data_IF_620761871731
#
_entry.id   IF_620761871731
#
_cell.length_a   1.000
_cell.length_b   1.000
_cell.length_c   1.000
_cell.angle_alpha   90.00
_cell.angle_beta   90.00
_cell.angle_gamma   90.00
#
_symmetry.space_group_name_H-M   'P 1'
#
loop_
_entity.id
_entity.type
_entity.pdbx_description
1 polymer ?
#
# COMPACT_ATOMS: atom_id res chain seq x y z
N UNK A 1 13.66 14.33 10.43
CA UNK A 1 12.49 13.40 10.19
C UNK A 1 13.20 12.43 9.74
N UNK A 2 12.58 10.94 10.21
CA UNK A 2 12.80 9.61 10.13
C UNK A 2 12.58 9.31 8.48
N UNK A 3 13.15 9.29 7.62
CA UNK A 3 13.58 8.98 6.46
C UNK A 3 13.02 7.33 5.95
N UNK A 4 11.85 7.38 5.00
CA UNK A 4 11.49 6.26 4.65
C UNK A 4 11.93 6.32 2.99
N UNK A 5 12.56 4.85 2.58
CA UNK A 5 12.54 4.52 1.09
C UNK A 5 10.99 3.81 1.12
N UNK A 6 10.30 3.80 0.01
CA UNK A 6 9.18 3.27 -0.56
C UNK A 6 9.59 2.89 -1.98
N UNK A 7 9.43 1.93 -2.37
CA UNK A 7 9.82 1.20 -3.79
C UNK A 7 8.56 0.52 -4.27
N UNK A 8 8.13 0.92 -5.49
CA UNK A 8 6.91 0.11 -6.23
C UNK A 8 6.14 0.92 -7.31
N UNK A 9 4.64 0.21 -7.40
CA UNK A 9 4.11 1.04 -8.39
C UNK A 9 3.43 1.99 -7.66
N UNK A 10 3.26 3.38 -8.94
CA UNK A 10 2.32 4.49 -9.05
C UNK A 10 1.40 4.33 -10.22
N UNK A 11 0.16 4.41 -10.19
CA UNK A 11 -0.75 4.55 -10.88
C UNK A 11 -1.48 5.40 -10.52
N UNK A 12 -2.62 5.79 -11.39
CA UNK A 12 -3.93 6.20 -11.62
C UNK A 12 -5.02 5.65 -11.38
N UNK A 13 -6.13 6.00 -10.42
CA UNK A 13 -7.29 5.39 -10.27
C UNK A 13 -8.20 6.62 -11.19
N UNK A 14 -9.17 6.11 -12.02
CA UNK A 14 -10.23 6.73 -12.96
C UNK A 14 -11.66 6.40 -12.27
N UNK A 15 -12.20 6.77 -11.43
CA UNK A 15 -13.27 6.68 -10.57
C UNK A 15 -14.38 7.16 -11.71
N UNK A 16 -15.58 6.13 -12.07
CA UNK A 16 -16.29 6.12 -12.86
C UNK A 16 -18.04 5.68 -12.74
N UNK A 17 -18.59 6.94 -11.73
CA UNK A 17 -19.51 6.37 -11.58
C UNK A 17 -20.89 6.46 -12.41
N UNK A 18 -21.34 5.50 -12.68
CA UNK A 18 -22.73 5.55 -13.41
C UNK A 18 -23.86 6.42 -13.34
N UNK A 19 -24.44 6.73 -14.80
CA UNK A 19 -25.32 8.08 -14.77
C UNK A 19 -26.37 7.34 -13.88
N UNK A 20 -27.24 8.45 -13.57
CA UNK A 20 -28.47 8.12 -12.36
C UNK A 20 -29.60 8.86 -13.68
N UNK A 21 -30.40 7.96 -14.03
CA UNK A 21 -31.19 7.79 -14.95
C UNK A 21 -32.32 8.31 -13.97
N UNK A 22 -32.84 9.86 -14.43
CA UNK A 22 -34.10 10.23 -13.68
C UNK A 22 -34.18 10.58 -12.23
N UNK A 23 -32.52 10.76 -11.76
CA UNK A 23 -32.94 11.38 -10.59
C UNK A 23 -32.38 12.73 -10.16
N UNK A 24 -32.33 13.43 -11.35
CA UNK A 24 -32.33 15.26 -11.59
C UNK A 24 -33.72 15.92 -11.85
N UNK A 25 -33.42 16.86 -11.44
CA UNK A 25 -34.35 17.80 -11.76
C UNK A 25 -35.66 17.25 -13.01
N UNK A 26 -36.83 17.29 -12.71
CA UNK A 26 -38.06 17.13 -14.10
C UNK A 26 -37.75 15.59 -14.85
N UNK A 27 -36.92 14.64 -13.70
CA UNK A 27 -36.38 13.01 -14.20
C UNK A 27 -35.46 13.51 -15.27
N UNK A 28 -34.62 14.26 -15.38
CA UNK A 28 -33.17 14.35 -16.15
C UNK A 28 -32.46 13.14 -15.77
N UNK A 29 -31.46 12.72 -16.28
CA UNK A 29 -30.19 12.15 -15.96
C UNK A 29 -29.32 12.90 -15.36
N UNK A 30 -28.32 12.56 -14.38
CA UNK A 30 -27.71 13.25 -13.59
C UNK A 30 -26.19 12.48 -14.57
N UNK A 31 -25.18 12.98 -14.59
CA UNK A 31 -24.21 12.24 -15.57
C UNK A 31 -23.17 12.99 -14.44
N UNK A 32 -22.15 11.97 -13.57
CA UNK A 32 -21.28 12.45 -12.51
C UNK A 32 -19.93 12.30 -13.54
N UNK A 33 -19.19 13.36 -13.44
CA UNK A 33 -17.86 13.87 -13.93
C UNK A 33 -16.60 12.51 -12.98
N UNK A 34 -16.38 11.98 -14.14
CA UNK A 34 -15.16 11.13 -13.95
C UNK A 34 -13.82 11.64 -12.59
N UNK A 35 -13.48 11.09 -11.59
CA UNK A 35 -12.24 11.57 -11.04
C UNK A 35 -11.49 10.77 -10.97
N UNK A 36 -10.30 11.80 -11.10
CA UNK A 36 -8.85 11.10 -11.23
C UNK A 36 -8.15 11.68 -10.08
N UNK A 37 -7.60 10.33 -9.48
CA UNK A 37 -6.79 10.42 -8.18
C UNK A 37 -5.66 9.55 -8.39
N UNK A 38 -4.85 9.66 -7.73
CA UNK A 38 -3.30 8.49 -7.21
C UNK A 38 -4.04 7.49 -6.67
N UNK A 39 -3.09 6.33 -7.24
CA UNK A 39 -3.19 5.16 -6.49
C UNK A 39 -1.97 4.13 -7.25
N UNK A 40 -2.00 2.99 -7.16
CA UNK A 40 -0.95 2.42 -6.72
C UNK A 40 -0.62 2.07 -5.43
N UNK A 41 -0.37 0.51 -4.90
CA UNK A 41 -0.17 0.19 -3.18
C UNK A 41 0.84 0.76 -2.79
N UNK A 42 2.14 0.60 -3.66
CA UNK A 42 3.37 1.57 -2.74
C UNK A 42 3.15 3.28 -2.71
N UNK A 43 2.58 3.52 -3.85
CA UNK A 43 2.37 4.82 -4.00
C UNK A 43 1.01 5.21 -2.43
N UNK A 44 0.50 4.30 -2.07
CA UNK A 44 -0.42 4.63 -1.46
C UNK A 44 0.00 5.02 -0.22
N UNK A 45 1.01 4.28 0.13
CA UNK A 45 1.76 3.92 1.24
C UNK A 45 2.86 4.54 1.96
N UNK A 46 2.80 5.29 0.22
CA UNK A 46 4.16 6.44 0.32
C UNK A 46 3.64 7.70 0.75
N UNK A 47 2.29 8.38 -0.06
CA UNK A 47 1.38 9.38 0.23
C UNK A 47 0.95 9.48 2.07
N UNK A 48 0.60 8.38 2.17
CA UNK A 48 -0.07 8.24 3.43
C UNK A 48 1.23 8.38 4.71
N UNK A 49 2.21 7.88 4.40
CA UNK A 49 3.48 8.42 5.53
C UNK A 49 3.77 9.67 5.09
N UNK A 50 4.01 10.05 4.27
CA UNK A 50 4.62 11.72 3.52
C UNK A 50 3.10 12.79 4.57
N UNK A 51 2.14 12.42 4.17
CA UNK A 51 1.19 12.67 5.30
C UNK A 51 0.90 12.92 6.70
N UNK A 52 2.08 11.59 7.36
CA UNK A 52 1.94 11.91 8.66
C UNK A 52 3.07 12.55 9.07
N UNK A 53 3.37 13.16 8.29
CA UNK A 53 4.89 13.93 8.72
C UNK A 53 6.45 13.34 8.56
N UNK A 54 6.23 12.15 8.01
CA UNK A 54 7.60 11.37 7.77
C UNK A 54 8.31 12.01 6.24
N UNK A 55 9.91 11.34 6.22
CA UNK A 55 10.71 11.99 4.83
C UNK A 55 10.61 11.24 4.45
N UNK A 56 9.57 11.06 3.13
CA UNK A 56 9.41 9.63 2.43
C UNK A 56 10.34 10.53 0.57
N UNK A 57 10.77 8.85 0.27
CA UNK A 57 11.75 9.01 -0.97
C UNK A 57 11.10 7.75 -1.84
N UNK A 58 10.25 8.09 -2.95
CA UNK A 58 9.71 6.95 -3.51
C UNK A 58 10.27 6.74 -4.97
N UNK A 59 10.03 5.38 -4.79
CA UNK A 59 10.99 4.58 -6.36
C UNK A 59 10.11 3.76 -7.16
N UNK A 60 10.27 4.02 -8.22
CA UNK A 60 9.49 3.58 -9.33
C UNK A 60 9.46 4.05 -10.48
N UNK A 61 8.59 3.68 -11.25
CA UNK A 61 8.59 3.91 -12.75
C UNK A 61 7.33 4.63 -13.09
N UNK A 62 7.29 5.34 -14.17
CA UNK A 62 6.13 6.50 -14.48
C UNK A 62 6.20 6.27 -16.21
N UNK A 63 5.40 6.37 -17.10
CA UNK A 63 5.63 6.48 -18.42
C UNK A 63 5.57 8.13 -18.78
N UNK A 64 6.25 8.45 -19.53
CA UNK A 64 6.25 9.89 -20.23
C UNK A 64 4.52 10.06 -21.10
N UNK A 65 4.16 9.87 -20.08
CA UNK A 65 2.32 10.04 -20.51
C UNK A 65 1.52 11.47 -19.12
N UNK A 66 0.35 11.33 -19.80
CA UNK A 66 -0.87 12.25 -18.99
C UNK A 66 -1.06 11.29 -17.63
N UNK A 67 -0.86 10.24 -17.11
CA UNK A 67 -0.96 9.47 -16.45
C UNK A 67 0.46 9.63 -15.41
N UNK A 68 1.42 9.59 -15.72
CA UNK A 68 2.36 9.84 -15.16
C UNK A 68 2.97 10.82 -14.49
N UNK A 69 2.86 12.00 -15.27
CA UNK A 69 3.07 13.26 -15.00
C UNK A 69 1.88 13.66 -14.04
N UNK A 70 0.69 12.79 -13.80
CA UNK A 70 -0.36 13.08 -12.76
C UNK A 70 0.18 12.38 -11.08
N UNK A 71 0.65 11.15 -11.72
CA UNK A 71 0.98 10.39 -10.47
C UNK A 71 2.40 10.76 -9.64
N UNK A 72 3.12 11.40 -10.73
CA UNK A 72 4.34 12.76 -10.25
C UNK A 72 4.12 13.82 -9.19
N UNK A 73 3.44 14.71 -10.40
CA UNK A 73 2.74 15.61 -9.24
C UNK A 73 1.73 15.04 -8.18
N UNK A 74 1.29 14.38 -7.99
CA UNK A 74 0.13 14.02 -6.54
C UNK A 74 0.96 13.72 -5.65
N UNK A 75 1.98 12.75 -6.04
CA UNK A 75 3.14 11.89 -4.70
C UNK A 75 3.98 13.86 -4.68
N UNK A 76 4.48 14.17 -5.43
CA UNK A 76 4.82 15.75 -4.75
C UNK A 76 4.29 16.88 -3.96
N UNK A 77 3.03 16.75 -4.89
CA UNK A 77 1.97 17.96 -3.94
C UNK A 77 1.66 17.38 -2.65
N UNK A 78 2.12 15.97 -2.17
CA UNK A 78 1.86 14.93 -0.94
C UNK A 78 2.80 15.37 0.07
N UNK A 79 4.01 16.27 -0.59
CA UNK A 79 5.13 15.77 0.25
C UNK A 79 6.52 14.83 -0.01
N UNK A 80 5.97 14.03 -0.56
CA UNK A 80 6.66 12.66 -1.42
C UNK A 80 8.26 13.52 -2.12
N UNK A 81 9.37 12.79 -1.79
CA UNK A 81 10.26 13.15 -2.92
C UNK A 81 10.03 11.90 -3.88
N UNK A 82 10.18 12.73 -5.22
CA UNK A 82 9.65 11.83 -6.05
C UNK A 82 10.88 11.88 -7.09
N UNK A 83 12.66 12.41 -6.56
CA UNK A 83 13.26 11.93 -7.29
C UNK A 83 14.10 11.04 -7.98
N UNK A 84 13.54 9.72 -7.18
CA UNK A 84 13.71 8.60 -7.50
C UNK A 84 12.18 7.71 -8.26
N UNK A 85 12.21 8.64 -9.00
CA UNK A 85 10.60 8.28 -10.02
C UNK A 85 11.11 8.78 -11.05
N UNK A 86 11.92 7.67 -12.30
CA UNK A 86 11.93 7.72 -13.32
C UNK A 86 10.62 7.42 -14.52
N UNK A 87 10.67 8.76 -15.11
CA UNK A 87 9.75 8.86 -16.36
C UNK A 87 10.19 8.31 -17.47
N UNK A 88 9.82 7.20 -18.27
CA UNK A 88 10.16 6.14 -19.44
C UNK A 88 9.59 6.81 -20.84
N UNK A 89 9.99 7.02 -21.62
CA UNK A 89 8.96 7.51 -22.79
C UNK A 89 8.76 5.88 -23.24
N UNK A 90 9.28 4.83 -23.32
CA UNK A 90 8.89 3.57 -23.80
C UNK A 90 7.78 2.67 -23.17
N UNK A 91 7.39 3.56 -21.80
CA UNK A 91 6.51 2.82 -21.08
C UNK A 91 5.18 3.50 -20.96
N UNK A 92 4.34 2.76 -20.14
CA UNK A 92 3.26 3.52 -20.30
C UNK A 92 2.65 2.92 -18.64
N UNK A 93 2.30 4.55 -18.33
CA UNK A 93 1.47 4.06 -16.88
C UNK A 93 0.01 3.52 -16.29
N UNK A 94 -0.22 3.26 -15.87
CA UNK A 94 -1.67 2.29 -15.44
C UNK A 94 -2.48 3.19 -15.16
N UNK A 95 -3.75 3.19 -16.06
CA UNK A 95 -4.77 3.93 -15.29
C UNK A 95 -5.98 3.00 -15.25
N UNK A 96 -6.14 2.50 -13.37
CA UNK A 96 -7.22 2.03 -13.32
C UNK A 96 -9.01 2.24 -13.18
N UNK A 97 -9.43 1.89 -14.03
CA UNK A 97 -10.98 2.52 -14.18
C UNK A 97 -11.47 1.62 -13.04
N UNK A 98 -12.10 2.72 -12.19
CA UNK A 98 -13.06 2.17 -11.32
C UNK A 98 -14.98 2.59 -11.45
N UNK A 99 -15.40 1.59 -12.60
CA UNK A 99 -16.45 1.52 -12.64
C UNK A 99 -17.64 1.45 -11.25
N UNK A 100 -18.30 2.46 -11.01
CA UNK A 100 -19.29 2.13 -9.50
C UNK A 100 -20.54 2.34 -10.19
N UNK A 101 -21.35 1.25 -9.80
CA UNK A 101 -23.02 1.45 -9.82
C UNK A 101 -23.52 2.26 -8.93
N UNK A 102 -25.22 2.24 -9.17
CA UNK A 102 -25.61 2.66 -8.24
C UNK A 102 -26.10 1.95 -6.85
N UNK A 103 -25.27 0.62 -6.58
CA UNK A 103 -25.42 0.30 -5.12
C UNK A 103 -23.87 0.00 -4.71
N UNK A 104 -23.07 1.40 -5.43
CA UNK A 104 -21.95 0.96 -4.82
C UNK A 104 -20.81 -0.12 -5.30
N UNK A 105 -21.47 -1.00 -6.00
CA UNK A 105 -20.25 -2.51 -6.67
C UNK A 105 -19.05 -1.59 -7.70
N UNK A 106 -18.23 -2.35 -7.66
CA UNK A 106 -17.05 -1.79 -8.43
C UNK A 106 -16.71 -2.77 -9.59
N UNK A 107 -16.50 -2.77 -10.48
CA UNK A 107 -15.79 -2.94 -11.49
C UNK A 107 -14.40 -2.39 -12.10
N UNK A 108 -13.25 -3.17 -11.67
CA UNK A 108 -12.09 -2.70 -12.18
C UNK A 108 -11.50 -2.87 -13.09
N UNK A 109 -11.02 -2.18 -14.24
CA UNK A 109 -10.12 -2.35 -15.51
C UNK A 109 -8.57 -1.43 -15.69
N UNK A 110 -7.90 -2.05 -15.66
CA UNK A 110 -6.50 -1.84 -15.39
C UNK A 110 -6.03 -1.39 -17.32
N UNK A 111 -5.56 -0.20 -17.31
CA UNK A 111 -5.22 0.16 -18.84
C UNK A 111 -3.93 0.90 -18.79
N UNK A 112 -3.34 0.65 -19.70
CA UNK A 112 -2.87 -0.29 -21.12
C UNK A 112 -2.30 -1.36 -20.48
N UNK A 113 -2.75 -2.38 -21.10
CA UNK A 113 -2.17 -3.88 -20.91
C UNK A 113 -0.75 -3.95 -20.87
N UNK A 114 0.04 -3.22 -22.27
CA UNK A 114 1.49 -3.73 -22.40
C UNK A 114 2.26 -2.81 -22.07
N UNK A 115 3.76 -2.72 -21.87
CA UNK A 115 4.82 -2.06 -21.22
C UNK A 115 3.99 -1.22 -20.51
N UNK A 116 3.86 -1.68 -19.36
CA UNK A 116 3.37 -1.17 -17.67
C UNK A 116 4.42 -1.08 -17.14
N UNK A 117 4.42 0.42 -16.65
CA UNK A 117 5.71 1.03 -16.12
C UNK A 117 6.04 -0.13 -14.84
N UNK A 118 5.08 0.31 -14.04
CA UNK A 118 5.09 -0.45 -12.63
C UNK A 118 5.93 -1.75 -12.88
N UNK A 119 6.05 -2.74 -14.04
CA UNK A 119 7.09 -3.72 -13.84
C UNK A 119 8.49 -3.65 -14.02
N UNK A 120 8.88 -1.94 -14.22
CA UNK A 120 10.10 -2.12 -14.88
C UNK A 120 10.55 -1.04 -13.29
N UNK A 121 11.69 -1.14 -12.71
CA UNK A 121 12.75 -0.50 -11.80
C UNK A 121 14.25 -0.71 -12.10
N UNK A 122 14.60 0.48 -13.60
CA UNK A 122 16.16 0.46 -13.48
C UNK A 122 16.93 0.49 -12.58
N UNK A 123 17.98 -0.88 -12.07
CA UNK A 123 18.52 -1.08 -10.68
C UNK A 123 19.66 0.36 -11.13
N UNK A 124 20.48 0.57 -12.27
CA UNK A 124 21.23 1.54 -12.16
C UNK A 124 21.07 3.18 -11.52
N UNK A 125 19.70 3.18 -11.50
CA UNK A 125 18.74 4.37 -11.35
C UNK A 125 18.31 4.31 -9.82
N UNK A 126 18.79 3.37 -9.08
CA UNK A 126 18.11 3.18 -7.68
C UNK A 126 19.14 4.13 -7.19
N UNK A 127 19.19 5.06 -6.04
CA UNK A 127 19.83 5.51 -5.08
C UNK A 127 20.26 4.53 -3.98
N UNK A 128 20.89 3.77 -4.01
CA UNK A 128 21.17 2.29 -2.98
C UNK A 128 21.75 3.32 -1.64
N UNK A 129 22.46 4.76 -1.57
CA UNK A 129 23.47 5.13 -0.29
C UNK A 129 22.05 5.86 0.26
N UNK A 130 21.11 6.32 -0.47
CA UNK A 130 19.71 6.85 0.27
C UNK A 130 18.92 5.67 0.68
N UNK A 131 19.19 4.62 0.27
CA UNK A 131 18.43 3.34 0.66
C UNK A 131 19.18 2.63 1.72
N UNK A 132 20.35 2.51 1.90
CA UNK A 132 21.81 2.34 2.99
C UNK A 132 21.71 3.33 4.59
N UNK A 133 21.12 4.09 3.99
CA UNK A 133 21.11 4.96 5.09
C UNK A 133 19.88 5.94 5.29
N UNK A 134 18.78 4.75 5.09
CA UNK A 134 17.60 5.79 5.33
C UNK A 134 17.19 4.73 6.99
N UNK A 135 16.17 5.52 7.85
CA UNK A 135 15.12 5.03 8.75
C UNK A 135 13.90 3.71 9.21
N UNK A 136 13.88 3.41 7.29
CA UNK A 136 13.09 2.12 7.27
C UNK A 136 12.94 2.07 5.83
N UNK A 137 12.78 0.73 4.85
CA UNK A 137 12.20 0.38 3.63
C UNK A 137 10.85 -0.40 3.43
N UNK A 138 9.91 0.19 2.82
CA UNK A 138 8.79 -0.50 2.55
C UNK A 138 8.57 -0.54 1.10
N UNK A 139 8.04 -1.97 0.68
CA UNK A 139 7.40 -2.60 -0.40
C UNK A 139 6.22 -3.46 -0.20
N UNK A 140 5.29 -3.48 -1.41
CA UNK A 140 4.48 -4.43 -1.46
C UNK A 140 4.26 -5.46 -2.45
N UNK A 141 3.80 -6.66 -2.27
CA UNK A 141 4.30 -8.10 -3.35
C UNK A 141 3.68 -7.63 -4.94
N UNK A 142 3.05 -6.29 -5.00
CA UNK A 142 2.62 -6.33 -6.35
C UNK A 142 3.70 -6.20 -7.06
N UNK A 143 4.69 -5.60 -6.74
CA UNK A 143 6.06 -5.24 -7.31
C UNK A 143 6.89 -6.28 -7.63
N UNK A 144 6.41 -7.73 -7.20
CA UNK A 144 7.17 -9.38 -7.29
C UNK A 144 6.19 -10.55 -7.94
N UNK A 145 4.84 -10.12 -8.29
CA UNK A 145 3.98 -10.41 -9.23
C UNK A 145 4.54 -11.15 -10.45
N UNK A 146 5.33 -10.00 -11.25
CA UNK A 146 5.73 -10.59 -12.32
C UNK A 146 7.44 -10.79 -12.55
N UNK A 147 8.02 -11.82 -13.29
CA UNK A 147 9.28 -11.81 -13.56
C UNK A 147 9.79 -11.04 -14.35
N UNK A 148 10.09 -9.53 -13.52
CA UNK A 148 10.58 -8.89 -14.21
C UNK A 148 11.44 -7.87 -13.56
N UNK A 149 11.92 -6.45 -14.25
CA UNK A 149 13.52 -5.85 -13.51
C UNK A 149 12.52 -5.35 -12.19
N UNK A 150 11.29 -4.83 -11.78
CA UNK A 150 10.72 -4.45 -10.68
C UNK A 150 10.96 -5.44 -10.03
N UNK A 151 10.82 -6.73 -9.90
CA UNK A 151 10.67 -7.71 -8.78
C UNK A 151 12.17 -8.01 -8.36
N UNK A 152 13.50 -8.32 -9.62
CA UNK A 152 14.67 -8.40 -8.97
C UNK A 152 15.35 -7.10 -8.33
N UNK A 153 15.13 -5.76 -8.79
CA UNK A 153 15.49 -4.87 -8.04
C UNK A 153 15.28 -4.66 -6.96
N UNK A 154 13.70 -5.09 -6.63
CA UNK A 154 12.99 -4.88 -5.49
C UNK A 154 13.86 -5.64 -4.14
N UNK A 155 13.76 -7.07 -4.90
CA UNK A 155 14.57 -8.05 -4.32
C UNK A 155 15.81 -7.83 -3.89
N UNK A 156 16.49 -7.17 -4.72
CA UNK A 156 17.78 -6.44 -4.12
C UNK A 156 18.12 -5.35 -3.35
N UNK A 157 17.25 -4.14 -3.04
CA UNK A 157 16.84 -3.52 -2.33
C UNK A 157 16.65 -3.76 -0.87
N UNK A 158 15.85 -4.86 -0.80
CA UNK A 158 15.34 -5.69 0.24
C UNK A 158 16.42 -6.43 1.08
N UNK A 159 17.65 -6.70 0.30
CA UNK A 159 18.97 -7.56 0.75
C UNK A 159 19.87 -6.55 0.89
N UNK A 160 20.09 -4.99 0.41
CA UNK A 160 20.73 -4.28 0.28
C UNK A 160 20.38 -3.56 1.78
N UNK A 161 18.89 -2.96 2.08
CA UNK A 161 18.64 -2.52 3.09
C UNK A 161 19.00 -3.43 4.43
N UNK A 162 18.42 -4.66 4.36
CA UNK A 162 19.00 -5.44 5.63
C UNK A 162 20.03 -5.58 5.65
N UNK A 163 21.23 -5.65 4.95
CA UNK A 163 22.75 -5.72 4.94
C UNK A 163 22.97 -4.39 5.86
N UNK A 164 22.57 -3.31 5.92
CA UNK A 164 22.92 -2.25 6.20
C UNK A 164 22.51 -1.81 7.90
N UNK A 165 21.32 -2.37 8.53
CA UNK A 165 20.72 -2.39 8.98
C UNK A 165 19.66 -1.71 9.30
N UNK A 166 18.96 -1.08 8.10
CA UNK A 166 17.82 -0.79 8.00
C UNK A 166 16.84 -1.55 7.96
N UNK A 167 15.42 -1.18 8.78
CA UNK A 167 14.09 -2.26 9.10
C UNK A 167 13.35 -2.38 7.92
N UNK A 168 13.33 -3.12 7.62
CA UNK A 168 12.33 -3.68 6.28
C UNK A 168 10.75 -3.88 6.27
N UNK A 169 9.86 -3.51 5.73
CA UNK A 169 9.03 -4.02 5.83
C UNK A 169 7.72 -4.61 4.20
N UNK A 170 7.08 -5.89 3.81
CA UNK A 170 6.30 -6.26 2.81
C UNK A 170 4.89 -5.96 3.50
N UNK A 171 4.03 -5.51 2.32
CA UNK A 171 2.95 -5.81 2.13
C UNK A 171 2.82 -6.89 1.45
N UNK A 172 1.99 -8.19 1.55
CA UNK A 172 1.94 -8.94 0.92
C UNK A 172 1.30 -8.50 0.32
N UNK A 173 0.25 -8.04 -0.31
CA UNK A 173 -0.56 -7.83 -1.77
C UNK A 173 -0.97 -8.55 -2.44
N UNK A 174 -1.42 -9.91 -2.11
CA UNK A 174 -1.48 -10.95 -2.81
C UNK A 174 -2.03 -11.00 -3.87
N UNK A 175 -2.11 -11.87 -5.03
CA UNK A 175 -2.79 -12.27 -6.21
C UNK A 175 -3.01 -12.89 -6.23
N UNK A 176 -4.37 -13.54 -5.87
CA UNK A 176 -4.81 -15.08 -5.54
C UNK A 176 -6.07 -15.12 -6.71
N UNK A 177 -6.00 -16.40 -7.70
CA UNK A 177 -7.19 -16.41 -8.69
C UNK A 177 -7.31 -17.63 -8.75
N UNK A 178 -8.66 -17.47 -8.47
CA UNK A 178 -9.94 -18.78 -8.16
C UNK A 178 -9.42 -19.43 -7.03
N UNK A 179 -8.34 -18.59 -5.77
CA UNK A 179 -8.54 -19.24 -4.46
C UNK A 179 -7.28 -20.22 -4.44
N UNK A 180 -6.22 -20.02 -6.01
CA UNK A 180 -4.74 -20.51 -6.06
C UNK A 180 -3.89 -19.15 -6.36
N UNK A 181 -3.01 -19.18 -5.55
CA UNK A 181 -1.65 -18.55 -5.18
C UNK A 181 -0.84 -18.99 -6.35
N UNK A 182 -0.44 -18.34 -7.31
CA UNK A 182 0.46 -18.83 -8.29
C UNK A 182 1.69 -18.66 -7.86
N UNK A 183 2.40 -20.33 -8.62
CA UNK A 183 3.45 -20.88 -7.20
C UNK A 183 4.77 -20.16 -8.28
N UNK A 184 4.46 -19.11 -9.05
CA UNK A 184 5.75 -18.22 -9.19
C UNK A 184 5.98 -16.96 -8.68
N UNK A 185 4.90 -16.59 -8.20
CA UNK A 185 4.80 -15.60 -7.07
C UNK A 185 4.91 -15.97 -6.05
N UNK A 186 4.72 -17.17 -5.72
CA UNK A 186 4.71 -17.42 -4.01
C UNK A 186 6.38 -17.71 -4.16
N UNK A 187 7.38 -18.19 -4.91
CA UNK A 187 8.70 -18.41 -4.80
C UNK A 187 9.90 -17.06 -4.86
N UNK A 188 8.84 -16.05 -5.49
CA UNK A 188 9.14 -14.53 -5.15
C UNK A 188 9.04 -14.11 -4.02
N UNK A 189 7.87 -14.20 -3.51
CA UNK A 189 8.01 -14.21 -2.11
C UNK A 189 8.72 -14.69 -0.88
N UNK A 190 9.03 -16.09 -1.07
CA UNK A 190 10.03 -16.99 -0.52
C UNK A 190 11.39 -16.02 -0.38
N UNK A 191 11.63 -16.23 -1.70
CA UNK A 191 13.25 -15.34 -2.36
C UNK A 191 13.27 -14.07 -1.08
N UNK A 192 12.61 -13.11 -0.88
CA UNK A 192 12.40 -11.88 -0.13
C UNK A 192 12.00 -12.22 1.11
N UNK A 193 11.58 -13.40 1.62
CA UNK A 193 11.15 -13.40 2.95
C UNK A 193 12.28 -13.04 4.00
N UNK A 194 13.54 -14.27 3.91
CA UNK A 194 14.77 -13.61 4.79
C UNK A 194 15.40 -12.37 4.85
N UNK A 195 14.54 -11.24 4.32
CA UNK A 195 15.20 -9.78 4.11
C UNK A 195 14.19 -9.30 4.86
N UNK A 196 12.92 -10.13 5.83
CA UNK A 196 11.62 -8.98 5.53
C UNK A 196 11.96 -8.92 7.23
N UNK A 197 11.66 -7.96 8.04
CA UNK A 197 11.89 -7.91 9.47
C UNK A 197 10.15 -7.83 10.18
N UNK A 198 9.19 -6.90 8.93
CA UNK A 198 7.72 -6.97 9.34
C UNK A 198 6.74 -7.47 7.92
N UNK A 199 6.24 -8.62 7.90
CA UNK A 199 5.41 -9.07 7.40
C UNK A 199 3.86 -8.51 7.40
N UNK A 200 3.36 -7.64 6.35
CA UNK A 200 2.06 -6.99 6.77
C UNK A 200 0.89 -8.03 5.80
N UNK A 201 -0.23 -7.95 5.72
CA UNK A 201 -1.38 -8.55 4.88
C UNK A 201 -2.95 -8.41 5.49
N UNK A 202 -3.42 -8.91 4.59
CA UNK A 202 -4.89 -9.49 5.58
C UNK A 202 -4.94 -10.56 5.85
N UNK A 203 -5.57 -11.24 6.76
CA UNK A 203 -5.58 -12.34 7.35
C UNK A 203 -6.56 -13.15 6.04
N UNK A 204 -8.17 -12.91 6.12
CA UNK A 204 -9.14 -13.58 5.20
C UNK A 204 -8.49 -13.66 3.80
N UNK A 205 -8.04 -12.45 3.65
CA UNK A 205 -7.49 -12.45 2.01
C UNK A 205 -5.81 -12.97 1.51
N UNK A 206 -5.37 -13.28 2.28
CA UNK A 206 -3.73 -13.32 1.67
C UNK A 206 -2.97 -14.21 3.04
N UNK A 207 -3.41 -14.15 4.26
CA UNK A 207 -2.88 -15.43 5.27
C UNK A 207 -3.35 -16.70 5.01
N UNK A 208 -4.69 -16.42 4.47
CA UNK A 208 -5.12 -17.82 4.44
C UNK A 208 -4.90 -18.97 2.88
N UNK A 209 -3.94 -17.96 2.44
CA UNK A 209 -3.99 -18.81 0.84
C UNK A 209 -2.19 -18.68 1.35
N UNK A 210 -1.19 -18.52 2.61
CA UNK A 210 -0.03 -19.16 2.73
C UNK A 210 0.52 -19.76 3.31
N UNK A 211 -0.82 -21.53 3.54
CA UNK A 211 -0.53 -22.59 4.43
C UNK A 211 -1.95 -23.37 4.22
N UNK A 212 -1.95 -24.59 4.53
CA UNK A 212 -3.30 -25.48 4.84
C UNK A 212 -3.68 -24.99 5.97
N UNK A 213 -3.22 -24.08 6.82
CA UNK A 213 -4.46 -23.86 7.95
C UNK A 213 -5.14 -22.52 7.86
N UNK A 214 -5.48 -22.65 9.39
CA UNK A 214 -6.44 -21.07 9.56
C UNK A 214 -5.44 -20.08 9.11
N UNK A 215 -5.86 -18.52 8.64
CA UNK A 215 -5.00 -17.48 8.33
C UNK A 215 -4.02 -17.46 9.79
N UNK A 216 -4.81 -17.60 10.73
CA UNK A 216 -3.69 -17.20 12.45
C UNK A 216 -2.89 -18.26 12.06
N UNK A 217 -2.83 -19.59 12.25
CA UNK A 217 -1.67 -20.22 11.86
C UNK A 217 -1.05 -20.84 11.14
N UNK A 218 -1.32 -19.74 9.63
CA UNK A 218 -0.36 -19.35 8.80
C UNK A 218 0.76 -18.42 9.03
N UNK A 219 -0.36 -17.61 9.71
CA UNK A 219 0.64 -15.85 9.93
C UNK A 219 1.72 -16.39 11.27
N UNK A 220 0.97 -17.43 12.23
CA UNK A 220 2.20 -17.51 13.46
C UNK A 220 3.22 -18.45 12.47
N UNK A 221 2.97 -18.96 11.86
CA UNK A 221 4.06 -20.22 11.13
C UNK A 221 5.54 -19.37 10.19
N UNK A 222 5.08 -17.90 9.87
CA UNK A 222 5.75 -17.08 8.96
C UNK A 222 6.52 -15.98 10.12
N UNK A 223 5.46 -16.17 11.36
CA UNK A 223 6.64 -15.23 12.63
C UNK A 223 7.64 -16.00 12.94
N UNK A 224 8.86 -16.03 12.20
CA UNK A 224 9.74 -16.78 12.92
C UNK A 224 11.01 -15.92 12.77
N UNK A 225 11.94 -16.20 13.32
CA UNK A 225 13.33 -15.74 13.49
C UNK A 225 12.96 -13.85 14.11
N UNK A 226 13.26 -13.14 14.28
CA UNK A 226 12.90 -11.54 14.48
C UNK A 226 11.82 -10.90 13.74
N UNK A 227 11.41 -11.57 12.64
CA UNK A 227 9.71 -11.46 11.60
C UNK A 227 9.08 -10.91 12.83
N UNK A 228 8.50 -10.01 12.66
CA UNK A 228 6.99 -9.55 12.83
C UNK A 228 5.74 -9.78 11.86
N UNK A 229 5.37 -10.56 12.25
CA UNK A 229 3.96 -10.50 11.36
C UNK A 229 2.66 -9.87 11.40
N UNK A 230 2.54 -9.26 10.73
CA UNK A 230 1.07 -8.32 10.56
C UNK A 230 -0.14 -8.35 10.14
N UNK A 231 -1.23 -8.60 10.92
CA UNK A 231 -2.33 -9.31 10.34
C UNK A 231 -3.14 -8.09 10.34
N UNK A 232 -4.07 -7.51 9.29
CA UNK A 232 -5.31 -6.85 9.21
C UNK A 232 -6.51 -7.58 9.18
N UNK A 233 -7.59 -7.46 9.91
CA UNK A 233 -8.65 -8.05 10.30
C UNK A 233 -9.84 -7.31 9.78
N UNK A 234 -9.94 -6.30 9.07
CA UNK A 234 -10.91 -5.33 8.34
C UNK A 234 -11.64 -5.02 9.26
N UNK A 235 -12.98 -5.02 10.13
CA UNK A 235 -13.58 -4.22 10.99
C UNK A 235 -13.00 -5.37 12.43
N UNK A 236 -12.28 -6.08 12.72
CA UNK A 236 -11.88 -6.48 13.92
C UNK A 236 -10.83 -5.84 14.64
N UNK A 237 -9.95 -5.18 13.31
CA UNK A 237 -8.72 -4.56 13.83
C UNK A 237 -7.50 -5.11 12.93
N UNK A 238 -6.65 -5.33 13.98
CA UNK A 238 -5.57 -6.03 13.46
C UNK A 238 -4.31 -7.54 14.62
N UNK A 239 -3.82 -7.66 14.52
CA UNK A 239 -2.90 -8.49 15.28
C UNK A 239 -1.22 -8.59 14.77
N UNK A 240 -0.23 -8.08 16.02
CA UNK A 240 0.98 -8.61 15.71
C UNK A 240 1.48 -9.32 16.32
N UNK A 241 2.53 -10.58 15.58
CA UNK A 241 2.28 -11.49 16.31
C UNK A 241 4.42 -11.55 15.91
N UNK A 242 4.97 -11.76 17.47
CA UNK A 242 6.86 -11.47 17.67
C UNK A 242 6.94 -12.43 17.71
N UNK A 243 7.36 -13.79 17.30
CA UNK A 243 7.62 -14.94 18.51
C UNK A 243 6.73 -15.66 19.25
N UNK A 244 6.68 -15.57 20.61
CA UNK A 244 5.55 -16.27 20.96
C UNK A 244 4.59 -15.07 21.53
N UNK A 245 5.20 -14.08 21.35
CA UNK A 245 4.03 -12.92 21.72
C UNK A 245 2.96 -12.44 20.97
N UNK A 246 1.87 -12.14 21.12
CA UNK A 246 0.74 -11.55 20.34
C UNK A 246 -0.12 -10.59 20.85
N UNK A 247 -0.08 -9.01 20.42
CA UNK A 247 -0.63 -8.35 20.31
C UNK A 247 -1.68 -8.37 19.41
N UNK A 248 -2.89 -7.26 19.96
CA UNK A 248 -3.89 -7.60 19.15
C UNK A 248 -4.54 -5.62 19.44
N UNK A 249 -5.18 -5.10 18.51
CA UNK A 249 -5.70 -3.50 18.42
C UNK A 249 -7.15 -4.12 17.71
N UNK A 250 -8.03 -3.12 18.28
CA UNK A 250 -9.46 -3.04 17.68
C UNK A 250 -9.54 -1.93 16.43
N UNK A 251 -10.52 -2.30 15.61
CA UNK A 251 -10.29 -1.29 14.50
C UNK A 251 -11.45 -0.31 15.24
N UNK A 252 -11.47 0.65 14.88
CA UNK A 252 -12.59 2.37 15.27
C UNK A 252 -13.58 2.24 14.03
N UNK A 253 -15.07 2.00 15.17
CA UNK A 253 -16.20 1.94 14.37
C UNK A 253 -16.42 3.51 14.04
N UNK A 254 -16.32 3.11 12.97
CA UNK A 254 -16.89 4.34 11.36
C UNK A 254 -17.71 3.83 10.73
N UNK A 255 -18.61 4.47 10.32
CA UNK A 255 -19.20 4.75 8.49
C UNK A 255 -18.51 4.57 7.76
N UNK A 256 -18.09 3.31 7.03
CA UNK A 256 -17.13 2.73 5.91
C UNK A 256 -18.12 3.38 4.71
N UNK A 257 -17.18 4.37 3.79
CA UNK A 257 -17.28 5.09 2.76
C UNK A 257 -16.85 4.58 1.43
N UNK A 258 -15.56 3.93 1.56
CA UNK A 258 -14.13 3.92 0.90
C UNK A 258 -13.15 3.01 0.92
N UNK A 259 -12.95 1.53 1.20
CA UNK A 259 -12.10 0.76 1.57
C UNK A 259 -11.48 0.43 0.70
N UNK A 260 -10.69 1.51 -0.81
CA UNK A 260 -9.24 1.17 -1.39
C UNK A 260 -8.39 1.83 -0.52
N UNK A 261 -7.29 1.03 -0.71
CA UNK A 261 -5.95 1.83 0.06
C UNK A 261 -6.28 1.39 1.47
N UNK A 262 -7.02 1.26 2.23
CA UNK A 262 -7.21 0.92 3.87
C UNK A 262 -6.18 0.34 4.03
N UNK A 263 -5.52 -0.89 3.71
CA UNK A 263 -4.38 -1.83 3.62
C UNK A 263 -3.01 -0.79 3.53
N UNK A 264 -2.82 -0.19 2.79
CA UNK A 264 -2.00 0.75 2.13
C UNK A 264 -1.26 2.22 2.85
N UNK A 265 -2.68 2.74 3.81
CA UNK A 265 -2.68 3.46 4.65
C UNK A 265 -2.24 3.32 5.93
N UNK A 266 -3.15 1.60 6.71
CA UNK A 266 -2.41 1.28 7.76
C UNK A 266 -0.84 0.52 7.79
N UNK A 267 -0.76 0.22 6.68
CA UNK A 267 0.88 0.40 7.07
C UNK A 267 1.99 1.89 7.00
N UNK A 268 1.25 2.65 6.44
CA UNK A 268 2.10 3.81 6.66
C UNK A 268 1.71 4.40 8.43
N UNK A 269 0.73 3.74 8.90
CA UNK A 269 0.43 4.04 10.03
C UNK A 269 1.42 3.81 11.12
N UNK A 270 1.15 2.33 11.01
CA UNK A 270 2.21 1.70 11.89
C UNK A 270 3.47 1.75 11.33
N UNK A 271 3.94 1.69 10.09
CA UNK A 271 5.61 1.85 10.26
C UNK A 271 5.67 4.16 10.60
N UNK A 272 4.80 4.42 10.93
CA UNK A 272 4.98 5.85 11.47
C UNK A 272 5.22 5.89 12.96
N UNK A 273 4.39 5.10 13.60
CA UNK A 273 4.28 4.45 14.87
C UNK A 273 5.57 4.22 15.50
N UNK A 274 6.37 2.88 14.89
CA UNK A 274 7.37 2.42 15.55
C UNK A 274 8.89 3.53 14.70
N UNK A 275 8.63 4.21 13.86
CA UNK A 275 9.42 5.31 13.40
C UNK A 275 9.22 6.44 14.95
N UNK A 276 8.59 6.73 15.53
CA UNK A 276 8.02 7.50 16.66
C UNK A 276 8.72 7.11 18.10
N UNK A 277 8.95 5.83 17.79
CA UNK A 277 10.12 5.21 19.15
C UNK A 277 8.67 4.01 20.10
N UNK A 278 7.31 4.23 19.64
CA UNK A 278 6.41 3.52 20.22
C UNK A 278 6.29 1.99 19.90
N UNK A 279 5.63 1.11 20.95
CA UNK A 279 5.33 -0.33 20.55
C UNK A 279 5.11 -1.05 19.58
N UNK A 280 4.69 -2.17 19.74
CA UNK A 280 4.01 -2.97 18.24
C UNK A 280 2.66 -2.94 18.77
N UNK A 281 2.03 -2.44 19.77
CA UNK A 281 1.16 -2.34 20.50
C UNK A 281 0.23 -0.99 19.81
N UNK A 282 0.88 0.08 19.84
CA UNK A 282 0.77 1.62 19.65
C UNK A 282 0.48 1.14 18.16
N UNK A 283 1.72 0.84 17.79
CA UNK A 283 1.77 1.00 15.69
C UNK A 283 0.87 0.24 15.36
N UNK A 284 -0.33 -0.94 16.07
CA UNK A 284 -1.93 -1.76 15.65
C UNK A 284 -2.83 -0.58 15.56
N UNK A 285 -2.26 0.25 16.93
CA UNK A 285 -3.64 1.37 16.89
C UNK A 285 -3.35 2.29 16.35
N UNK A 286 -2.41 3.07 15.66
CA UNK A 286 -2.18 3.82 15.30
C UNK A 286 -2.59 3.79 13.80
N UNK A 287 -1.65 2.32 13.41
CA UNK A 287 -2.38 1.37 11.93
C UNK A 287 -3.87 1.54 11.35
N UNK A 288 -4.68 1.23 12.54
CA UNK A 288 -6.18 1.16 12.51
C UNK A 288 -6.62 2.44 13.05
N UNK A 289 -5.85 3.33 13.84
CA UNK A 289 -6.81 4.92 13.24
C UNK A 289 -6.51 5.71 12.22
N UNK A 290 -5.48 5.05 11.15
CA UNK A 290 -4.59 5.76 10.07
C UNK A 290 -6.03 5.28 8.59
N UNK A 291 -5.98 3.67 9.16
CA UNK A 291 -6.88 3.31 7.93
C UNK A 291 -8.78 3.69 8.55
N UNK A 292 -9.14 3.87 9.76
CA UNK A 292 -10.41 4.32 10.02
C UNK A 292 -11.06 5.75 9.38
N UNK A 293 -9.67 6.41 9.71
CA UNK A 293 -10.25 7.81 9.31
C UNK A 293 -10.37 7.73 7.91
N UNK A 294 -9.40 6.77 7.32
CA UNK A 294 -9.40 7.17 5.77
C UNK A 294 -10.83 6.30 4.87
N UNK A 295 -10.98 4.88 5.65
CA UNK A 295 -12.04 4.35 5.15
C UNK A 295 -13.53 4.98 5.14
N UNK A 296 -13.58 6.15 6.37
CA UNK A 296 -14.70 7.26 6.92
C UNK A 296 -14.92 8.32 5.22
N UNK A 297 -14.07 8.19 4.45
CA UNK A 297 -14.27 8.90 3.45
C UNK A 297 -13.51 8.56 1.96
N UNK A 298 -13.99 8.99 0.86
CA UNK A 298 -13.93 8.49 -0.66
C UNK A 298 -12.58 8.72 -0.87
N UNK A 299 -11.80 7.74 -0.96
CA UNK A 299 -9.88 7.65 -1.63
C UNK A 299 -9.65 7.23 -1.27
N UNK A 300 -8.19 6.46 -1.60
CA UNK A 300 -7.02 5.94 -0.89
C UNK A 300 -6.11 7.27 -0.40
N UNK A 301 -6.46 8.70 -0.75
CA UNK A 301 -5.32 9.52 -0.76
C UNK A 301 -6.20 10.57 0.26
N UNK A 302 -7.21 10.12 1.10
CA UNK A 302 -7.70 11.27 1.81
C UNK A 302 -7.34 10.54 3.60
N UNK A 303 -6.06 10.52 4.02
CA UNK A 303 -5.35 10.41 5.08
C UNK A 303 -4.81 11.04 5.75
N UNK A 304 -5.09 11.28 7.41
CA UNK A 304 -5.02 12.13 8.01
C UNK A 304 -3.62 12.84 8.51
N UNK A 305 -3.62 14.49 8.55
CA UNK A 305 -2.09 14.98 9.20
C UNK A 305 -2.48 14.33 10.47
N UNK A 306 -0.84 14.45 10.94
CA UNK A 306 -1.06 14.01 12.74
C UNK A 306 -2.06 14.57 13.64
N UNK A 307 -2.53 15.91 13.79
CA UNK A 307 -3.19 16.96 14.14
C UNK A 307 -4.46 16.41 13.89
N UNK A 308 -5.16 16.19 12.69
CA UNK A 308 -6.37 15.10 12.30
C UNK A 308 -6.40 14.06 12.80
N UNK A 309 -5.78 13.51 12.87
CA UNK A 309 -5.46 12.03 13.39
C UNK A 309 -5.76 11.85 14.76
N UNK A 310 -4.67 12.62 15.36
CA UNK A 310 -5.10 12.99 17.16
C UNK A 310 -6.56 13.48 17.53
N UNK A 311 -7.26 14.31 16.87
CA UNK A 311 -8.71 14.55 16.80
C UNK A 311 -9.35 13.48 16.48
N UNK A 312 -8.81 12.77 15.62
CA UNK A 312 -9.98 11.35 14.52
C UNK A 312 -10.11 10.50 16.77
N UNK A 313 -9.01 10.16 16.95
CA UNK A 313 -8.42 9.55 18.65
C UNK A 313 -9.28 10.20 19.18
N UNK A 314 -9.38 11.22 19.75
CA UNK A 314 -10.05 11.74 20.63
C UNK A 314 -11.56 11.84 20.81
N UNK A 315 -12.04 11.80 19.67
CA UNK A 315 -13.50 11.76 18.94
C UNK A 315 -14.08 10.29 19.70
N UNK A 316 -13.35 9.10 19.79
CA UNK A 316 -14.11 7.72 20.61
C UNK A 316 -13.31 7.79 21.73
N UNK A 317 -12.62 8.60 22.16
CA UNK A 317 -12.52 8.63 24.07
C UNK A 317 -13.40 9.29 24.51
#
# INVERSE_FOLDING_TARGET
MPRVVVAGDANVDIVVQFPRLGAGENGATIWPNPEVVGGGTSSNTAAAAARLGLDVLFVGTVGDDPYGAFASRDLAERGVDVSGLVCDRELNTVGVFAFVDEAGERFLWGWPREKQSFKVIDEDRVDFEALRSADWFHSSGMSLVYDTSARSTITRMYREAREAGVPTSLDLNLRVDDGVLDPEFARALEAVMPYVDYLLGSGPEEFAYLGEGTWRENARALAVDDRVVVVRDGANGSVAISGTDVFEAPAFKVEVEDTIGAGDVYNAGFVAALLEGGSLQEALEKGNAVSGYTVARQGARNTPTPEQLAAFIDSFN
#
